data_IF_860993626796
#
_entry.id   IF_860993626796
#
_cell.length_a   1.000
_cell.length_b   1.000
_cell.length_c   1.000
_cell.angle_alpha   90.00
_cell.angle_beta   90.00
_cell.angle_gamma   90.00
#
_symmetry.space_group_name_H-M   'P 1'
#
loop_
_entity.id
_entity.type
_entity.pdbx_description
1 polymer ?
#
# COMPACT_ATOMS: atom_id res chain seq x y z
N UNK A 1 11.49 -15.15 2.68
CA UNK A 1 12.36 -13.91 3.11
C UNK A 1 11.16 -12.81 3.31
N UNK A 2 11.68 -11.73 4.68
CA UNK A 2 11.14 -10.44 4.98
C UNK A 2 11.94 -9.64 5.64
N UNK A 3 12.44 -8.27 4.12
CA UNK A 3 13.43 -7.68 3.84
C UNK A 3 12.79 -6.22 4.28
N UNK A 4 13.12 -5.23 4.88
CA UNK A 4 13.10 -3.51 4.88
C UNK A 4 13.03 -3.19 3.72
N UNK A 5 12.50 -2.39 3.26
CA UNK A 5 12.53 -1.70 1.86
C UNK A 5 13.85 -0.84 2.05
N UNK A 6 13.59 -0.39 3.35
CA UNK A 6 14.97 0.76 3.69
C UNK A 6 16.24 0.01 3.65
N UNK A 7 16.41 -1.35 4.12
CA UNK A 7 17.49 -1.85 3.80
C UNK A 7 18.25 -2.22 2.18
N UNK A 8 17.16 -2.02 1.80
CA UNK A 8 17.70 -2.32 -0.06
C UNK A 8 17.95 -1.33 -0.63
N UNK A 9 17.15 -0.06 -0.42
CA UNK A 9 17.55 1.06 -1.39
C UNK A 9 18.15 1.99 -0.60
N UNK A 10 18.77 1.48 0.49
CA UNK A 10 19.67 3.16 1.83
C UNK A 10 18.53 3.87 1.86
N UNK A 11 17.41 4.26 2.41
CA UNK A 11 16.21 5.20 2.39
C UNK A 11 16.17 4.91 3.33
N UNK A 12 15.70 5.79 4.67
CA UNK A 12 15.29 5.20 6.04
C UNK A 12 13.86 5.54 5.91
N UNK A 13 13.98 6.41 5.10
CA UNK A 13 12.49 7.01 5.24
C UNK A 13 11.07 5.98 4.62
N UNK A 14 12.06 4.79 4.11
CA UNK A 14 10.93 3.56 3.77
C UNK A 14 11.14 2.71 4.36
N UNK A 15 11.86 2.74 5.77
CA UNK A 15 11.92 1.53 6.97
C UNK A 15 11.01 0.75 7.58
N UNK A 16 9.29 1.52 7.17
CA UNK A 16 8.03 1.25 7.87
C UNK A 16 7.58 0.03 6.29
N UNK A 17 8.16 -0.19 5.22
CA UNK A 17 7.66 -0.76 4.50
C UNK A 17 8.52 -2.28 4.48
N UNK A 18 8.09 -3.17 4.67
CA UNK A 18 7.94 -4.63 4.57
C UNK A 18 8.15 -5.60 3.31
N UNK A 19 9.04 -6.03 2.31
CA UNK A 19 9.01 -6.89 1.39
C UNK A 19 8.69 -8.30 1.45
N UNK A 20 7.89 -8.80 1.43
CA UNK A 20 8.50 -10.79 1.38
C UNK A 20 8.74 -11.17 -0.24
N UNK A 21 9.75 -11.34 0.29
CA UNK A 21 10.65 -12.47 -1.25
C UNK A 21 10.38 -13.95 -1.08
N UNK A 22 9.82 -14.52 -2.05
CA UNK A 22 9.85 -16.06 -2.34
C UNK A 22 11.06 -16.83 -3.29
N UNK A 23 11.80 -17.61 -2.77
CA UNK A 23 13.00 -18.48 -3.69
C UNK A 23 12.10 -18.52 -4.61
N UNK A 24 12.94 -18.30 -6.19
CA UNK A 24 12.35 -19.19 -6.81
C UNK A 24 13.04 -20.07 -7.82
N UNK A 25 15.01 -19.70 -7.92
CA UNK A 25 15.55 -20.37 -8.16
C UNK A 25 17.08 -20.31 -7.39
N UNK A 26 17.77 -21.82 -7.52
CA UNK A 26 18.76 -21.71 -6.90
C UNK A 26 20.23 -21.67 -8.24
N UNK A 27 21.08 -21.15 -8.24
CA UNK A 27 22.43 -20.92 -8.95
C UNK A 27 23.64 -20.86 -8.22
N UNK A 28 24.10 -22.42 -7.87
CA UNK A 28 25.18 -22.61 -7.21
C UNK A 28 25.02 -22.10 -5.63
N UNK A 29 25.60 -20.61 -5.22
CA UNK A 29 25.40 -20.85 -3.73
C UNK A 29 24.38 -19.62 -4.07
N UNK A 30 23.94 -18.58 -5.16
CA UNK A 30 23.12 -17.45 -4.50
C UNK A 30 21.60 -18.27 -4.91
N UNK A 31 20.55 -17.32 -4.40
CA UNK A 31 19.47 -17.94 -4.80
C UNK A 31 18.67 -16.71 -5.53
N UNK A 32 17.97 -17.08 -6.17
CA UNK A 32 17.20 -15.77 -7.30
C UNK A 32 15.77 -15.48 -6.41
N UNK A 33 15.35 -14.52 -5.93
CA UNK A 33 13.83 -14.35 -5.27
C UNK A 33 13.11 -13.34 -5.89
N UNK A 34 12.08 -13.82 -5.89
CA UNK A 34 10.61 -13.08 -6.62
C UNK A 34 10.14 -12.12 -5.97
N UNK A 35 9.39 -11.62 -6.08
CA UNK A 35 8.34 -10.43 -5.41
C UNK A 35 6.98 -11.14 -4.67
N UNK A 36 6.78 -11.70 -4.05
CA UNK A 36 5.51 -12.25 -3.43
C UNK A 36 4.51 -11.32 -2.60
N UNK A 37 5.06 -10.09 -1.75
CA UNK A 37 4.00 -8.98 -1.25
C UNK A 37 4.81 -8.31 -0.29
N UNK A 38 3.87 -7.23 -0.05
CA UNK A 38 4.27 -5.91 0.93
C UNK A 38 3.70 -5.60 1.53
N UNK A 39 3.67 -5.49 2.93
CA UNK A 39 3.17 -5.03 4.25
C UNK A 39 3.91 -3.71 4.62
N UNK A 40 2.87 -3.02 5.90
CA UNK A 40 3.48 -1.96 6.17
C UNK A 40 3.91 -2.39 7.77
N UNK A 41 4.80 -1.96 8.76
CA UNK A 41 4.59 -2.00 10.10
C UNK A 41 3.55 -1.72 11.00
N UNK A 42 3.43 -2.93 11.94
CA UNK A 42 2.25 -1.84 12.62
C UNK A 42 2.75 -1.03 13.35
N UNK A 43 3.85 -0.71 13.94
CA UNK A 43 3.78 1.41 14.25
C UNK A 43 2.96 2.12 12.99
N UNK A 44 3.74 1.70 11.89
CA UNK A 44 3.36 2.88 11.10
C UNK A 44 1.82 2.83 11.04
N UNK A 45 1.54 1.57 10.84
CA UNK A 45 -0.27 1.79 10.78
C UNK A 45 -0.91 2.57 11.70
N UNK A 46 -0.54 2.07 13.20
CA UNK A 46 -0.80 2.71 13.98
C UNK A 46 -0.35 4.23 14.30
N UNK A 47 0.58 4.52 13.97
CA UNK A 47 0.47 6.13 13.68
C UNK A 47 -0.38 6.87 12.71
N UNK A 48 -0.62 5.96 11.47
CA UNK A 48 -1.37 6.62 10.81
C UNK A 48 -3.33 6.66 11.33
N UNK A 49 -3.25 6.04 12.07
CA UNK A 49 -4.83 6.19 12.60
C UNK A 49 -4.61 7.11 13.94
N UNK A 50 -5.46 8.00 13.78
CA UNK A 50 -5.51 9.22 14.13
C UNK A 50 -6.95 9.64 14.44
N UNK A 51 -7.13 9.92 16.01
CA UNK A 51 -8.31 10.05 16.44
C UNK A 51 -9.50 11.46 15.57
N UNK A 52 -10.53 11.76 15.82
CA UNK A 52 -11.20 12.47 15.00
C UNK A 52 -11.16 12.94 13.45
N UNK A 53 -11.07 11.44 12.71
CA UNK A 53 -10.69 11.66 11.50
C UNK A 53 -11.77 10.28 10.65
N UNK A 54 -12.27 10.17 9.72
CA UNK A 54 -12.45 9.04 9.06
C UNK A 54 -11.56 8.12 8.47
N UNK A 55 -11.46 7.11 8.91
CA UNK A 55 -10.71 6.14 7.82
C UNK A 55 -11.34 5.51 6.68
N UNK A 56 -10.78 5.13 5.79
CA UNK A 56 -11.05 4.86 4.04
C UNK A 56 -10.53 3.54 3.69
N UNK A 57 -10.87 2.63 4.15
CA UNK A 57 -10.33 1.59 3.62
C UNK A 57 -11.03 1.28 2.01
N UNK A 58 -9.86 0.49 1.29
CA UNK A 58 -10.25 0.08 0.03
C UNK A 58 -9.68 -1.02 -0.41
N UNK A 59 -9.76 -1.88 -1.35
CA UNK A 59 -9.41 -3.07 -1.70
C UNK A 59 -9.78 -3.30 -2.85
N UNK A 60 -8.30 -3.89 -3.89
CA UNK A 60 -9.08 -4.34 -5.15
C UNK A 60 -8.10 -5.57 -5.42
N UNK A 61 -8.71 -6.32 -6.12
CA UNK A 61 -7.86 -7.55 -7.19
C UNK A 61 -7.62 -7.43 -8.21
N UNK A 62 -6.05 -7.52 -8.71
CA UNK A 62 -6.06 -7.27 -10.19
C UNK A 62 -5.08 -8.27 -10.26
N UNK A 63 -5.13 -8.56 -11.72
CA UNK A 63 -4.57 -9.31 -12.46
C UNK A 63 -3.58 -9.03 -13.14
N UNK A 64 -1.92 -8.98 -12.74
CA UNK A 64 -1.16 -7.88 -13.77
C UNK A 64 -0.88 -8.37 -15.26
N UNK A 65 -0.26 -8.47 -16.26
CA UNK A 65 0.27 -9.19 -17.58
C UNK A 65 0.70 -10.22 -17.67
N UNK A 66 1.84 -10.68 -16.79
CA UNK A 66 2.50 -11.20 -16.51
C UNK A 66 2.01 -12.56 -15.74
N UNK A 67 0.86 -13.32 -15.32
CA UNK A 67 -0.06 -13.91 -14.93
C UNK A 67 0.05 -13.98 -13.09
N UNK A 68 0.02 -13.29 -12.47
CA UNK A 68 -0.12 -12.89 -11.21
C UNK A 68 -1.29 -12.35 -10.82
N UNK A 69 -1.91 -12.74 -9.69
CA UNK A 69 -3.04 -12.12 -9.02
C UNK A 69 -2.25 -11.50 -8.12
N UNK A 70 -3.19 -10.40 -7.59
CA UNK A 70 -2.40 -9.14 -6.95
C UNK A 70 -3.69 -8.65 -6.11
N UNK A 71 -3.60 -8.49 -4.54
CA UNK A 71 -4.63 -8.08 -3.84
C UNK A 71 -3.69 -6.68 -3.32
N UNK A 72 -4.59 -5.76 -3.65
CA UNK A 72 -3.92 -4.22 -3.29
C UNK A 72 -5.11 -4.18 -2.00
N UNK A 73 -4.29 -3.21 -1.39
CA UNK A 73 -5.28 -2.37 0.04
C UNK A 73 -4.18 -0.73 0.01
N UNK A 74 -5.83 -0.02 -0.12
CA UNK A 74 -5.73 1.13 -0.05
C UNK A 74 -6.52 1.94 1.15
N UNK A 75 -5.64 2.20 2.26
CA UNK A 75 -5.64 3.18 3.56
C UNK A 75 -5.60 4.40 2.95
N UNK A 76 -6.80 5.09 3.15
CA UNK A 76 -6.37 6.54 3.54
C UNK A 76 -7.87 7.66 4.60
N UNK A 77 -6.92 8.80 4.79
CA UNK A 77 -7.41 9.27 6.29
C UNK A 77 -8.03 10.61 5.90
N UNK A 78 -8.81 11.06 6.39
CA UNK A 78 -9.60 12.86 6.32
C UNK A 78 -8.41 14.00 7.04
N UNK A 79 -7.72 14.43 6.18
CA UNK A 79 -7.35 15.69 6.52
C UNK A 79 -7.78 16.78 7.17
N UNK A 80 -7.53 17.51 8.36
CA UNK A 80 -8.02 18.92 8.42
C UNK A 80 -7.70 20.22 7.51
N UNK A 81 -8.19 20.66 7.21
CA UNK A 81 -8.28 21.69 6.28
C UNK A 81 -7.59 22.89 7.22
N UNK A 82 -6.78 23.64 6.99
CA UNK A 82 -6.42 24.79 7.66
C UNK A 82 -6.91 25.86 8.19
N UNK A 83 -7.99 25.85 7.77
CA UNK A 83 -9.17 27.38 7.96
C UNK A 83 -10.10 26.26 8.91
N UNK A 84 -10.23 25.01 9.12
CA UNK A 84 -11.44 24.58 10.35
C UNK A 84 -11.40 24.56 11.49
N UNK A 85 -12.52 24.92 12.02
CA UNK A 85 -12.30 25.19 13.29
C UNK A 85 -12.95 24.00 14.05
N UNK A 86 -13.64 23.24 13.77
CA UNK A 86 -14.04 21.81 14.16
C UNK A 86 -13.19 20.94 14.45
N UNK A 87 -12.83 20.20 15.29
CA UNK A 87 -11.66 19.59 16.02
C UNK A 87 -12.03 18.07 14.96
N UNK A 88 -12.95 17.76 14.24
CA UNK A 88 -13.41 16.61 14.08
C UNK A 88 -13.69 17.00 12.58
N UNK A 89 -12.70 15.89 11.60
CA UNK A 89 -12.85 15.69 9.87
C UNK A 89 -13.50 14.81 9.50
N UNK A 90 -14.80 14.39 9.57
CA UNK A 90 -15.38 13.35 9.36
C UNK A 90 -15.86 13.39 7.97
N UNK A 91 -15.94 12.20 7.08
CA UNK A 91 -16.19 12.38 5.59
C UNK A 91 -17.75 12.10 5.95
N UNK A 92 -18.54 12.48 5.23
CA UNK A 92 -19.86 12.08 4.79
C UNK A 92 -20.10 10.69 4.34
N UNK A 93 -20.91 9.57 4.15
CA UNK A 93 -20.89 8.32 3.94
C UNK A 93 -20.84 8.27 2.27
N UNK A 94 -21.79 9.25 1.10
CA UNK A 94 -21.49 9.68 0.34
C UNK A 94 -19.97 9.72 -0.24
N UNK A 95 -19.50 10.70 0.73
CA UNK A 95 -18.28 10.68 0.15
C UNK A 95 -17.16 10.08 -0.07
N UNK A 96 -17.32 9.02 1.30
CA UNK A 96 -16.88 7.22 1.62
C UNK A 96 -16.54 6.59 0.53
N UNK A 97 -17.79 6.45 0.11
CA UNK A 97 -18.32 5.29 -1.33
C UNK A 97 -17.75 6.55 -2.57
N UNK A 98 -17.53 7.45 -2.67
CA UNK A 98 -17.38 8.58 -4.20
C UNK A 98 -15.63 7.96 -3.67
N UNK A 99 -15.10 8.16 -2.73
CA UNK A 99 -13.38 7.64 -2.74
C UNK A 99 -12.75 6.05 -2.55
N UNK A 100 -13.94 5.31 -2.49
CA UNK A 100 -13.37 4.23 -2.72
C UNK A 100 -13.88 3.63 -4.00
N UNK A 101 -14.67 3.98 -4.94
CA UNK A 101 -15.46 3.89 -5.96
C UNK A 101 -13.60 4.45 -7.32
N UNK A 102 -13.46 5.55 -6.99
CA UNK A 102 -12.43 6.15 -7.29
C UNK A 102 -10.77 5.56 -7.35
N UNK A 103 -10.47 5.01 -5.73
CA UNK A 103 -9.46 4.26 -5.55
C UNK A 103 -9.26 2.89 -6.40
N UNK A 104 -10.72 1.51 -6.28
CA UNK A 104 -10.67 0.78 -7.09
C UNK A 104 -10.39 1.60 -8.40
N UNK A 105 -11.34 1.77 -8.75
CA UNK A 105 -10.64 2.59 -10.61
C UNK A 105 -9.10 2.42 -11.16
N UNK A 106 -8.59 3.51 -10.10
CA UNK A 106 -7.07 4.24 -10.14
C UNK A 106 -6.20 2.78 -9.90
N UNK A 107 -6.41 1.52 -9.24
CA UNK A 107 -5.62 0.68 -8.95
C UNK A 107 -5.78 -0.48 -10.06
N UNK A 108 -7.15 -0.33 -10.63
CA UNK A 108 -7.26 -0.84 -12.05
C UNK A 108 -6.77 -0.64 -13.24
N UNK A 109 -6.88 0.77 -13.27
CA UNK A 109 -5.98 1.13 -14.74
C UNK A 109 -4.58 1.60 -14.53
N UNK A 110 -3.80 2.14 -12.85
CA UNK A 110 -2.36 2.23 -12.71
C UNK A 110 -1.59 0.59 -12.62
N UNK A 111 -2.64 -0.70 -12.77
CA UNK A 111 -1.92 -1.96 -12.40
C UNK A 111 -0.66 -1.95 -12.86
N UNK A 112 -0.20 -2.40 -11.93
CA UNK A 112 1.63 -2.09 -11.88
C UNK A 112 1.92 -2.40 -13.08
N UNK A 113 2.32 -1.67 -13.58
CA UNK A 113 3.33 -1.04 -15.14
C UNK A 113 5.19 -1.42 -14.59
N UNK A 114 5.31 -2.87 -14.37
CA UNK A 114 6.66 -3.53 -14.12
C UNK A 114 6.67 -3.03 -15.45
N UNK A 115 7.57 -1.51 -16.41
CA UNK A 115 8.36 -1.98 -17.79
C UNK A 115 9.30 -3.06 -16.92
N UNK A 116 9.20 -4.67 -17.92
CA UNK A 116 10.06 -4.98 -18.00
C UNK A 116 10.92 -4.62 -19.20
N UNK A 117 12.45 -3.97 -18.99
CA UNK A 117 13.51 -4.48 -19.60
C UNK A 117 14.41 -4.62 -19.56
#
# INVERSE_FOLDING_TARGET
FEVSLADRNNDEDQQYRKIKLCCEDVQGFNVLTNFHGMDLTRDKLCSLIKKWGSLIEANADVRTTDGYMLRLFCIAFTTKMPNQMKKTCYAQSAQIRAIRKKNGERHDRRGFKVRSS
#
